data_IF_465357020111
#
_entry.id   IF_465357020111
#
_cell.length_a   1.000
_cell.length_b   1.000
_cell.length_c   1.000
_cell.angle_alpha   90.00
_cell.angle_beta   90.00
_cell.angle_gamma   90.00
#
_symmetry.space_group_name_H-M   'P 1'
#
loop_
_entity.id
_entity.type
_entity.pdbx_description
1 polymer ?
#
# COMPACT_ATOMS: atom_id res chain seq x y z
N UNK A 1 15.73 14.43 7.40
CA UNK A 1 15.82 12.98 8.61
C UNK A 1 14.79 12.40 8.95
N UNK A 2 13.81 13.33 9.31
CA UNK A 2 12.26 12.58 10.03
C UNK A 2 11.76 12.33 9.57
N UNK A 3 11.88 12.50 7.65
CA UNK A 3 10.83 12.10 6.47
C UNK A 3 11.67 10.95 5.94
N UNK A 4 12.37 10.31 6.02
CA UNK A 4 13.44 9.46 5.78
C UNK A 4 12.59 8.30 6.97
N UNK A 5 12.94 8.88 7.93
CA UNK A 5 12.21 7.76 9.34
C UNK A 5 10.49 7.70 9.21
N UNK A 6 9.83 9.00 8.46
CA UNK A 6 8.71 8.27 8.76
C UNK A 6 8.17 7.07 7.20
N UNK A 7 9.19 7.50 6.30
CA UNK A 7 9.23 6.70 4.64
C UNK A 7 9.50 5.22 4.65
N UNK A 8 10.82 4.89 6.14
CA UNK A 8 11.57 3.55 6.02
C UNK A 8 10.45 2.85 7.84
N UNK A 9 9.96 3.91 8.30
CA UNK A 9 8.71 3.36 9.49
C UNK A 9 8.10 2.69 8.57
N UNK A 10 6.83 3.29 7.67
CA UNK A 10 6.29 2.89 7.23
C UNK A 10 6.73 1.66 6.25
N UNK A 11 7.13 1.16 5.81
CA UNK A 11 7.96 0.09 5.02
C UNK A 11 8.37 -0.80 5.86
N UNK A 12 9.40 -0.62 7.03
CA UNK A 12 9.45 -1.41 7.85
C UNK A 12 8.14 -2.38 8.59
N UNK A 13 7.26 -1.21 9.27
CA UNK A 13 6.20 -2.03 9.57
C UNK A 13 4.98 -2.73 8.96
N UNK A 14 5.11 -2.51 7.69
CA UNK A 14 4.27 -3.16 6.28
C UNK A 14 4.42 -4.44 6.61
N UNK A 15 6.27 -4.61 5.97
CA UNK A 15 6.95 -5.55 5.81
C UNK A 15 6.78 -6.91 7.39
N UNK A 16 7.04 -6.01 8.21
CA UNK A 16 6.84 -7.00 9.53
C UNK A 16 5.20 -7.26 9.35
N UNK A 17 3.79 -6.79 8.90
CA UNK A 17 2.90 -7.32 9.18
C UNK A 17 2.55 -8.30 8.10
N UNK A 18 2.87 -7.81 6.83
CA UNK A 18 2.83 -9.12 5.89
C UNK A 18 3.55 -10.27 6.41
N UNK A 19 4.93 -10.11 6.97
CA UNK A 19 5.60 -11.47 6.71
C UNK A 19 4.38 -11.97 8.03
N UNK A 20 4.36 -11.31 9.24
CA UNK A 20 3.34 -11.96 10.09
C UNK A 20 2.41 -12.94 10.14
N UNK A 21 1.25 -11.98 8.54
CA UNK A 21 0.11 -12.26 8.29
C UNK A 21 0.19 -13.43 7.25
N UNK A 22 1.38 -13.86 6.58
CA UNK A 22 2.00 -14.98 5.69
C UNK A 22 2.24 -16.07 6.37
N UNK A 23 2.92 -15.87 7.82
CA UNK A 23 3.44 -17.16 8.62
C UNK A 23 2.36 -17.53 9.72
N UNK A 24 1.07 -16.76 9.63
CA UNK A 24 -0.32 -17.07 10.89
C UNK A 24 -1.67 -17.47 9.61
N UNK A 25 -1.96 -16.47 9.12
CA UNK A 25 -3.00 -16.78 8.67
C UNK A 25 -3.37 -17.63 7.66
N UNK A 26 -4.29 -18.87 7.36
CA UNK A 26 -4.51 -19.25 5.77
C UNK A 26 -4.79 -18.12 4.86
N UNK A 27 -5.17 -18.35 3.13
CA UNK A 27 -4.71 -17.13 2.31
C UNK A 27 -6.68 -17.19 1.87
N UNK A 28 -7.66 -16.16 2.14
CA UNK A 28 -8.67 -15.75 2.28
C UNK A 28 -9.75 -15.94 3.17
N UNK A 29 -9.08 -16.54 4.35
CA UNK A 29 -10.07 -16.81 5.65
C UNK A 29 -10.08 -15.39 6.39
N UNK A 30 -11.01 -15.60 6.70
CA UNK A 30 -11.79 -13.86 7.23
C UNK A 30 -11.18 -14.40 8.82
N UNK A 31 -11.08 -12.81 9.72
CA UNK A 31 -11.15 -13.24 10.88
C UNK A 31 -11.25 -11.71 11.45
N UNK A 32 -12.71 -11.96 11.55
CA UNK A 32 -13.51 -10.68 12.11
C UNK A 32 -12.79 -10.04 13.79
N UNK A 33 -12.54 -8.33 13.95
CA UNK A 33 -11.90 -7.72 15.04
C UNK A 33 -12.75 -6.12 15.07
N UNK A 34 -12.42 -6.46 16.66
CA UNK A 34 -13.43 -4.94 16.90
C UNK A 34 -14.73 -4.78 16.38
N UNK A 35 -15.31 -5.70 16.76
CA UNK A 35 -16.82 -6.31 16.76
C UNK A 35 -17.57 -6.69 14.98
N UNK A 36 -16.13 -6.98 14.54
CA UNK A 36 -16.68 -7.16 12.94
C UNK A 36 -16.78 -6.03 12.03
N UNK A 37 -16.00 -4.81 12.42
CA UNK A 37 -15.30 -3.67 11.44
C UNK A 37 -14.25 -3.88 10.78
N UNK A 38 -13.58 -4.46 11.33
CA UNK A 38 -12.44 -4.76 10.73
C UNK A 38 -11.95 -6.11 10.85
N UNK A 39 -11.84 -6.41 9.55
CA UNK A 39 -11.82 -8.14 9.18
C UNK A 39 -10.24 -8.07 8.75
N UNK A 40 -8.96 -9.21 9.19
CA UNK A 40 -7.61 -9.69 8.87
C UNK A 40 -8.55 -10.61 7.91
N UNK A 41 -7.86 -10.77 6.48
CA UNK A 41 -7.86 -11.48 5.37
C UNK A 41 -6.74 -11.29 5.02
N UNK A 42 -5.43 -12.57 4.94
CA UNK A 42 -4.73 -12.49 3.87
C UNK A 42 -5.10 -12.75 2.15
N UNK A 43 -4.69 -11.76 1.32
CA UNK A 43 -5.00 -11.75 -0.08
C UNK A 43 -3.84 -11.22 -0.72
N UNK A 44 -3.55 -11.91 -2.00
CA UNK A 44 -2.37 -12.12 -2.63
C UNK A 44 -3.03 -11.45 -3.92
N UNK A 45 -2.55 -10.04 -4.21
CA UNK A 45 -3.25 -9.05 -4.96
C UNK A 45 -2.11 -9.16 -6.24
N UNK A 46 -2.36 -9.44 -7.14
CA UNK A 46 -1.71 -9.82 -8.62
C UNK A 46 -1.40 -8.07 -9.68
N UNK A 47 -2.43 -7.56 -9.27
CA UNK A 47 -2.66 -6.19 -10.01
C UNK A 47 -2.42 -5.24 -9.20
N UNK A 48 -2.99 -4.36 -9.78
CA UNK A 48 -3.22 -2.68 -8.92
C UNK A 48 -4.88 -3.16 -8.51
N UNK A 49 -5.36 -1.59 -8.08
CA UNK A 49 -6.55 -1.48 -6.90
C UNK A 49 -8.06 -2.73 -7.96
N UNK A 50 -8.22 -3.39 -7.71
CA UNK A 50 -9.20 -4.28 -8.00
C UNK A 50 -9.07 -4.59 -9.37
N UNK A 51 -7.94 -5.26 -9.32
CA UNK A 51 -7.09 -6.35 -10.53
C UNK A 51 -6.76 -5.80 -11.40
N UNK A 52 -6.62 -4.44 -11.18
CA UNK A 52 -6.81 -3.66 -12.82
C UNK A 52 -5.15 -4.13 -13.11
N UNK A 53 -4.81 -4.78 -14.84
CA UNK A 53 -3.36 -5.03 -14.87
C UNK A 53 -3.30 -6.28 -14.49
N UNK A 54 -4.00 -7.03 -13.97
CA UNK A 54 -3.79 -8.62 -12.94
C UNK A 54 -3.06 -9.54 -14.54
N UNK A 55 -3.76 -9.35 -16.26
CA UNK A 55 -2.58 -10.36 -17.16
C UNK A 55 -1.86 -9.22 -17.72
N UNK A 56 -0.90 -8.05 -17.30
CA UNK A 56 0.21 -7.38 -17.78
C UNK A 56 0.83 -7.14 -16.60
N UNK A 57 1.79 -8.62 -15.11
CA UNK A 57 2.64 -7.87 -14.22
C UNK A 57 3.65 -7.06 -14.58
N UNK A 58 4.12 -7.73 -15.37
CA UNK A 58 5.48 -6.76 -15.94
C UNK A 58 5.12 -5.37 -16.15
N UNK A 59 4.04 -5.03 -16.97
CA UNK A 59 3.91 -3.89 -17.45
C UNK A 59 3.51 -2.79 -16.30
N UNK A 60 2.74 -3.49 -15.55
CA UNK A 60 2.69 -3.55 -13.79
C UNK A 60 3.78 -2.60 -12.54
N UNK A 61 4.66 -3.36 -12.97
CA UNK A 61 5.90 -3.54 -11.99
C UNK A 61 6.38 -2.27 -12.84
N UNK A 62 6.50 -2.20 -14.05
CA UNK A 62 7.29 -0.87 -15.26
C UNK A 62 6.81 0.50 -14.74
N UNK A 63 5.28 0.51 -14.31
CA UNK A 63 4.79 1.48 -14.30
C UNK A 63 5.01 2.02 -13.01
N UNK A 64 4.62 1.03 -12.21
CA UNK A 64 4.89 1.41 -10.64
C UNK A 64 6.64 1.83 -10.38
N UNK A 65 7.29 1.43 -10.69
CA UNK A 65 8.59 1.90 -10.89
C UNK A 65 9.28 3.15 -11.53
N UNK A 66 8.39 3.48 -12.27
CA UNK A 66 8.62 4.59 -13.06
C UNK A 66 7.57 5.61 -12.05
N UNK A 67 6.32 5.73 -11.49
CA UNK A 67 5.65 6.53 -10.86
C UNK A 67 6.65 6.89 -9.28
N UNK A 68 6.97 5.77 -9.01
CA UNK A 68 7.93 6.19 -7.88
C UNK A 68 9.83 6.51 -8.04
N UNK A 69 10.13 6.39 -9.30
CA UNK A 69 11.00 7.08 -9.33
C UNK A 69 11.06 9.03 -9.22
N UNK A 70 9.51 9.18 -10.77
CA UNK A 70 9.26 10.66 -10.44
C UNK A 70 8.91 10.99 -9.10
N UNK A 71 8.41 10.81 -7.83
CA UNK A 71 7.83 10.98 -6.92
C UNK A 71 8.77 11.12 -6.24
N UNK A 72 10.26 10.29 -6.44
CA UNK A 72 11.03 10.03 -5.76
C UNK A 72 12.07 11.61 -5.73
N UNK A 73 12.51 11.96 -7.28
CA UNK A 73 12.73 13.26 -8.49
C UNK A 73 12.33 14.47 -7.27
N UNK A 74 11.16 13.87 -7.58
CA UNK A 74 10.05 15.28 -6.87
C UNK A 74 10.28 15.64 -5.25
N UNK A 75 10.28 14.94 -4.53
CA UNK A 75 10.52 14.58 -3.44
C UNK A 75 12.16 14.89 -3.01
N UNK A 76 12.82 14.89 -3.62
CA UNK A 76 14.31 15.65 -3.83
C UNK A 76 14.12 17.20 -3.84
N UNK A 77 13.59 17.49 -4.94
CA UNK A 77 13.51 19.12 -4.99
C UNK A 77 12.31 19.68 -3.83
N UNK A 78 11.21 18.96 -3.60
CA UNK A 78 10.19 19.29 -2.31
C UNK A 78 11.63 19.58 -0.79
N UNK A 79 12.17 18.37 -0.85
CA UNK A 79 12.90 18.64 0.66
C UNK A 79 13.73 20.10 0.83
N UNK A 80 13.79 20.34 -0.56
CA UNK A 80 15.23 21.67 -0.46
C UNK A 80 14.24 22.85 0.05
N UNK A 81 12.88 22.56 -0.17
CA UNK A 81 12.00 23.90 -0.08
C UNK A 81 11.87 24.23 1.72
N UNK A 82 11.96 25.23 2.07
CA UNK A 82 11.22 25.65 3.52
C UNK A 82 9.92 25.12 3.54
N UNK A 83 9.81 25.31 4.99
CA UNK A 83 8.00 24.61 4.80
C UNK A 83 7.59 22.95 4.01
N UNK A 84 6.69 23.84 3.95
CA UNK A 84 5.83 22.11 3.23
C UNK A 84 5.62 20.71 4.08
N UNK A 85 5.95 20.45 5.56
CA UNK A 85 5.94 20.00 6.29
C UNK A 85 4.31 18.77 5.76
N UNK A 86 3.48 19.50 5.35
CA UNK A 86 2.46 18.67 4.82
C UNK A 86 2.66 17.59 3.62
N UNK A 87 3.14 18.28 2.89
CA UNK A 87 3.85 17.79 1.61
C UNK A 87 4.35 16.64 1.55
N UNK A 88 5.81 17.48 2.61
CA UNK A 88 7.18 16.25 2.76
C UNK A 88 6.32 15.33 3.60
N UNK A 89 5.60 15.36 4.70
CA UNK A 89 4.98 14.27 4.95
C UNK A 89 4.17 12.98 4.21
N UNK A 90 3.31 13.67 3.15
CA UNK A 90 2.67 12.99 2.22
C UNK A 90 3.53 12.08 1.09
N UNK A 91 4.49 12.69 0.84
CA UNK A 91 5.58 12.38 -0.23
C UNK A 91 6.23 11.28 0.41
N UNK A 92 6.93 11.19 1.82
CA UNK A 92 7.61 10.26 2.17
C UNK A 92 6.13 9.20 3.09
N UNK A 93 5.10 9.23 3.23
CA UNK A 93 4.02 8.07 3.52
C UNK A 93 3.93 7.33 2.12
N UNK A 94 3.88 8.09 0.76
CA UNK A 94 3.60 7.81 -0.61
C UNK A 94 5.25 6.74 -0.78
N UNK A 95 6.16 7.15 -0.47
CA UNK A 95 7.60 6.35 -1.14
C UNK A 95 7.44 5.36 -0.43
N UNK A 96 7.12 5.11 1.48
CA UNK A 96 7.44 4.21 2.30
C UNK A 96 6.68 3.23 1.85
N UNK A 97 5.34 3.38 1.31
CA UNK A 97 4.39 2.71 1.24
C UNK A 97 4.34 2.17 -0.27
N UNK A 98 4.74 2.70 -1.22
CA UNK A 98 5.07 2.56 -2.44
C UNK A 98 6.22 1.53 -2.88
N UNK A 99 6.78 2.00 -2.71
CA UNK A 99 8.62 1.14 -1.86
C UNK A 99 7.86 -0.19 -1.61
N UNK A 100 7.29 -0.51 -0.68
CA UNK A 100 6.96 -1.77 0.13
C UNK A 100 6.14 -2.57 -0.54
N UNK A 101 5.12 -2.28 -1.39
CA UNK A 101 4.41 -2.87 -2.36
C UNK A 101 5.22 -3.19 -3.82
N UNK A 102 6.33 -2.32 -3.95
CA UNK A 102 6.94 -2.63 -5.09
C UNK A 102 8.28 -3.48 -4.83
N UNK A 103 8.47 -3.90 -3.75
CA UNK A 103 9.18 -4.71 -3.17
C UNK A 103 8.61 -6.37 -2.82
N UNK A 104 7.23 -6.43 -2.74
CA UNK A 104 6.56 -7.55 -2.73
C UNK A 104 5.94 -8.14 -4.34
N UNK A 105 5.74 -6.61 -5.33
CA UNK A 105 5.99 -7.31 -6.51
C UNK A 105 6.95 -8.06 -7.47
N UNK A 106 7.85 -7.65 -6.67
CA UNK A 106 9.10 -7.98 -7.19
C UNK A 106 10.26 -9.28 -7.05
N UNK A 107 9.69 -9.28 -5.34
CA UNK A 107 10.16 -10.90 -4.73
C UNK A 107 9.07 -11.91 -5.09
N UNK A 108 7.64 -11.59 -4.93
CA UNK A 108 6.99 -12.36 -4.52
C UNK A 108 5.64 -12.68 -5.88
N UNK A 109 5.69 -11.35 -6.97
CA UNK A 109 4.89 -11.39 -8.08
C UNK A 109 3.69 -10.87 -7.83
N UNK A 110 3.46 -10.23 -6.30
CA UNK A 110 2.33 -10.18 -5.85
C UNK A 110 2.46 -9.05 -4.40
N UNK A 111 1.14 -8.31 -3.99
CA UNK A 111 1.38 -7.47 -3.10
C UNK A 111 0.88 -7.94 -2.34
N UNK A 112 0.86 -8.62 -0.55
CA UNK A 112 0.22 -9.07 0.47
C UNK A 112 -1.06 -8.64 1.13
N UNK A 113 -1.76 -8.11 0.72
CA UNK A 113 -3.17 -7.17 1.65
C UNK A 113 -3.56 -8.23 2.57
N UNK A 114 -4.19 -7.82 3.88
CA UNK A 114 -4.48 -8.51 4.91
C UNK A 114 -5.50 -8.22 5.98
N UNK A 115 -5.86 -6.01 5.78
CA UNK A 115 -6.90 -6.20 5.65
C UNK A 115 -8.19 -5.76 5.53
N UNK A 116 -9.29 -5.72 5.63
CA UNK A 116 -10.58 -4.66 4.90
C UNK A 116 -11.33 -4.19 6.25
N UNK A 117 -12.34 -3.20 5.56
CA UNK A 117 -13.33 -2.28 6.49
C UNK A 117 -14.26 -3.05 6.52
N UNK A 118 -14.89 -3.00 7.68
CA UNK A 118 -16.44 -3.82 7.32
C UNK A 118 -17.06 -2.59 7.47
N UNK A 119 -17.52 -1.20 7.15
CA UNK A 119 -17.76 -0.44 7.58
C UNK A 119 -18.06 0.86 6.22
N UNK A 120 -18.88 1.41 6.44
CA UNK A 120 -19.25 2.67 4.83
C UNK A 120 -19.47 1.98 3.56
N UNK A 121 -19.73 2.71 2.58
CA UNK A 121 -19.91 2.03 1.66
C UNK A 121 -19.73 0.62 0.59
N UNK A 122 -20.13 0.21 0.18
CA UNK A 122 -19.95 -1.17 -0.44
C UNK A 122 -18.70 -1.30 -1.41
N UNK A 123 -18.09 -0.26 -1.73
CA UNK A 123 -16.80 0.06 -2.63
C UNK A 123 -15.39 -0.36 -1.68
N UNK A 124 -15.77 0.30 -0.37
CA UNK A 124 -14.86 0.34 0.85
C UNK A 124 -14.57 -1.12 1.26
N UNK A 125 -15.89 -1.90 1.41
CA UNK A 125 -15.72 -3.11 1.83
C UNK A 125 -15.59 -4.13 1.16
N UNK A 126 -15.55 -3.93 -0.10
CA UNK A 126 -14.85 -4.91 -0.93
C UNK A 126 -13.78 -5.01 -1.40
N UNK A 127 -12.56 -4.05 -0.38
CA UNK A 127 -11.24 -3.70 -1.09
C UNK A 127 -10.46 -4.67 0.15
N UNK A 128 -9.61 -5.38 0.05
CA UNK A 128 -8.68 -5.99 1.00
C UNK A 128 -7.16 -4.56 1.30
N UNK A 129 -6.93 -4.61 1.82
CA UNK A 129 -6.08 -3.62 2.12
C UNK A 129 -4.09 -4.03 3.12
N UNK A 130 -3.39 -3.44 2.94
CA UNK A 130 -2.25 -2.98 3.48
C UNK A 130 -2.22 -1.89 4.23
N UNK A 131 -0.67 -1.50 5.15
CA UNK A 131 -0.79 -0.37 5.37
C UNK A 131 -0.48 0.59 4.35
N UNK A 132 0.59 0.02 3.35
CA UNK A 132 1.17 0.57 2.76
C UNK A 132 0.34 1.53 1.17
N UNK A 133 -0.72 0.79 1.25
CA UNK A 133 -2.13 1.10 0.29
C UNK A 133 -3.29 2.15 1.41
N UNK A 134 -2.90 1.81 2.37
CA UNK A 134 -3.85 2.75 3.28
C UNK A 134 -2.68 4.26 2.83
N UNK A 135 -1.58 4.30 3.27
CA UNK A 135 -0.81 5.33 3.34
C UNK A 135 -0.99 6.19 1.87
N UNK A 136 -1.41 5.58 0.35
CA UNK A 136 -1.01 6.05 -0.95
C UNK A 136 -2.19 6.17 -1.36
N UNK A 137 -3.22 6.05 -0.80
CA UNK A 137 -4.66 5.96 -1.68
C UNK A 137 -5.28 7.19 -1.58
N UNK A 138 -5.69 7.95 -2.86
CA UNK A 138 -6.20 8.63 -3.13
C UNK A 138 -7.81 8.25 -2.93
N UNK A 139 -8.62 9.21 -2.02
CA UNK A 139 -9.78 9.09 -2.25
C UNK A 139 -11.05 9.14 -3.30
N UNK A 140 -10.25 9.60 -4.15
CA UNK A 140 -10.88 9.81 -5.64
C UNK A 140 -11.26 8.58 -6.91
N UNK A 141 -10.86 7.32 -5.70
CA UNK A 141 -11.39 6.29 -6.41
C UNK A 141 -12.67 6.03 -6.42
N UNK A 142 -13.56 6.85 -7.23
CA UNK A 142 -14.79 6.49 -7.38
C UNK A 142 -15.50 5.43 -7.94
N UNK A 143 -16.05 4.04 -7.45
CA UNK A 143 -16.47 2.75 -8.27
C UNK A 143 -17.68 3.19 -8.34
N UNK A 144 -18.16 3.10 -9.78
CA UNK A 144 -19.16 2.71 -10.37
C UNK A 144 -20.37 1.67 -9.69
#
# INVERSE_FOLDING_TARGET
>A
MVYAIIAGGVFLSDLILKRYMDKKYARKVRHPRLGGRIVLEKYYNEGAALNFMVKKPKLLRIIHTVILVVVGIFSYFLMRLSGHALEKTGVALLLGGGLNNLYDRYTKGHVVDYFHLNFGPKWLRAIVFNISEMCIRDRTIRHP
#
